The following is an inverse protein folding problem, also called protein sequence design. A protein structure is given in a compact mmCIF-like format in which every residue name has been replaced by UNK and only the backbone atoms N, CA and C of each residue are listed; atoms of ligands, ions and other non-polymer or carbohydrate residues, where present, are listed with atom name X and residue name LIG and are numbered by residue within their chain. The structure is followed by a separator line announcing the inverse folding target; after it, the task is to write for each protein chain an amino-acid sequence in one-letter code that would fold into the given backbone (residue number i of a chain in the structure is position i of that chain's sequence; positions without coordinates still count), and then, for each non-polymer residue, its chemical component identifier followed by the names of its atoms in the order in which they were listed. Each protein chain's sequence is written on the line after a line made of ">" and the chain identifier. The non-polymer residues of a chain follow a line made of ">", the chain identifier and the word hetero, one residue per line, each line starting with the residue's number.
data_IF_034990881153
#
_entry.id   IF_034990881153
#
_cell.length_a   1.000
_cell.length_b   1.000
_cell.length_c   1.000
_cell.angle_alpha   90.00
_cell.angle_beta   90.00
_cell.angle_gamma   90.00
#
_symmetry.space_group_name_H-M   'P 1'
#
loop_
_entity.id
_entity.type
_entity.pdbx_description
1 polymer ?
#
# COMPACT_ATOMS: atom_id res chain seq x y z
N UNK A 1 -23.85 -4.04 -71.99
CA UNK A 1 -23.23 -4.95 -71.07
C UNK A 1 -21.92 -4.45 -70.27
N UNK A 2 -21.24 -3.06 -70.35
CA UNK A 2 -20.18 -2.75 -69.75
C UNK A 2 -20.82 -1.52 -69.20
N UNK A 3 -22.03 -0.98 -69.48
CA UNK A 3 -22.39 -0.35 -68.31
C UNK A 3 -23.24 -0.81 -67.00
N UNK A 4 -23.88 -1.67 -67.43
CA UNK A 4 -24.67 -3.13 -66.47
C UNK A 4 -23.69 -3.11 -65.17
N UNK A 5 -22.46 -4.21 -66.12
CA UNK A 5 -21.54 -4.63 -65.00
C UNK A 5 -21.27 -3.78 -63.78
N UNK A 6 -20.66 -2.19 -64.46
CA UNK A 6 -20.18 -1.31 -63.29
C UNK A 6 -21.20 -1.15 -62.28
N UNK A 7 -23.08 -0.80 -62.83
CA UNK A 7 -23.81 -0.99 -61.82
C UNK A 7 -23.95 -1.82 -60.72
N UNK A 8 -24.28 -2.96 -61.39
CA UNK A 8 -23.81 -4.51 -60.65
C UNK A 8 -23.00 -4.71 -59.62
N UNK A 9 -21.40 -4.22 -60.20
CA UNK A 9 -20.50 -4.14 -58.62
C UNK A 9 -20.41 -2.59 -57.96
N UNK A 10 -21.33 -2.21 -58.69
CA UNK A 10 -20.83 -1.17 -57.07
C UNK A 10 -22.50 -1.09 -56.19
N UNK A 11 -23.48 -2.15 -56.90
CA UNK A 11 -24.34 -2.42 -55.96
C UNK A 11 -24.05 -3.47 -55.33
N UNK A 12 -23.33 -4.34 -55.21
CA UNK A 12 -22.23 -5.28 -54.35
C UNK A 12 -21.32 -5.03 -53.51
N UNK A 13 -20.68 -3.98 -53.85
CA UNK A 13 -20.04 -3.39 -53.15
C UNK A 13 -20.44 -2.53 -51.64
N UNK A 14 -21.92 -1.75 -52.03
CA UNK A 14 -22.41 -1.11 -51.12
C UNK A 14 -23.25 -2.23 -49.96
N UNK A 15 -23.61 -2.98 -50.51
CA UNK A 15 -24.51 -4.28 -50.15
C UNK A 15 -23.43 -4.53 -49.04
N UNK A 16 -22.00 -5.29 -49.57
CA UNK A 16 -20.57 -5.43 -48.50
C UNK A 16 -20.45 -4.48 -47.49
N UNK A 17 -20.27 -3.02 -48.16
CA UNK A 17 -20.17 -1.55 -47.17
C UNK A 17 -21.20 -1.86 -46.06
N UNK A 18 -22.39 -2.23 -46.14
CA UNK A 18 -23.50 -2.25 -45.20
C UNK A 18 -23.22 -3.30 -44.29
N UNK A 19 -23.45 -4.40 -44.41
CA UNK A 19 -22.83 -5.62 -43.81
C UNK A 19 -22.19 -5.27 -42.72
N UNK A 20 -21.21 -4.88 -43.26
CA UNK A 20 -19.93 -4.06 -42.09
C UNK A 20 -20.39 -3.09 -41.10
N UNK A 21 -20.46 -2.28 -41.77
CA UNK A 21 -21.37 -1.12 -40.72
C UNK A 21 -22.39 -2.14 -40.02
N UNK A 22 -23.12 -2.80 -40.13
CA UNK A 22 -24.10 -3.33 -39.48
C UNK A 22 -23.26 -4.21 -38.26
N UNK A 23 -22.16 -5.07 -39.04
CA UNK A 23 -21.92 -6.03 -38.19
C UNK A 23 -20.40 -5.00 -36.93
N UNK A 24 -20.13 -4.00 -37.62
CA UNK A 24 -19.16 -3.18 -36.53
C UNK A 24 -20.35 -2.79 -35.31
N UNK A 25 -21.51 -2.12 -35.73
CA UNK A 25 -22.86 -1.16 -35.16
C UNK A 25 -23.19 -2.83 -34.15
N UNK A 26 -23.55 -3.72 -34.27
CA UNK A 26 -23.77 -4.69 -33.07
C UNK A 26 -21.97 -5.34 -32.23
N UNK A 27 -21.03 -5.26 -32.68
CA UNK A 27 -19.93 -5.46 -31.77
C UNK A 27 -19.55 -4.24 -31.08
N UNK A 28 -19.78 -2.70 -31.27
CA UNK A 28 -19.48 -1.52 -30.76
C UNK A 28 -21.11 -1.43 -29.70
N UNK A 29 -21.95 -2.37 -29.72
CA UNK A 29 -23.64 -2.57 -28.83
C UNK A 29 -22.73 -3.40 -27.55
N UNK A 30 -22.50 -4.71 -28.16
CA UNK A 30 -22.11 -5.71 -27.24
C UNK A 30 -20.91 -5.01 -26.27
N UNK A 31 -19.71 -4.32 -26.78
CA UNK A 31 -18.88 -3.93 -26.12
C UNK A 31 -19.17 -2.66 -25.21
N UNK A 32 -20.23 -1.65 -25.36
CA UNK A 32 -20.78 -0.66 -24.65
C UNK A 32 -21.62 -1.51 -23.19
N UNK A 33 -22.41 -2.98 -23.50
CA UNK A 33 -23.02 -3.23 -22.85
C UNK A 33 -22.22 -4.11 -21.25
N UNK A 34 -21.02 -4.74 -22.45
CA UNK A 34 -19.43 -4.99 -21.69
C UNK A 34 -19.11 -3.78 -20.73
N UNK A 35 -19.12 -3.03 -20.70
CA UNK A 35 -18.51 -1.56 -20.09
C UNK A 35 -19.20 -1.51 -19.24
N UNK A 36 -20.80 -1.14 -19.41
CA UNK A 36 -21.60 -0.88 -18.39
C UNK A 36 -21.55 -1.90 -17.02
N UNK A 37 -21.94 -3.35 -17.51
CA UNK A 37 -21.16 -4.14 -16.81
C UNK A 37 -20.19 -4.15 -15.85
N UNK A 38 -19.35 -3.98 -16.17
CA UNK A 38 -17.53 -3.69 -15.76
C UNK A 38 -17.79 -2.59 -14.46
N UNK A 39 -18.54 -1.14 -14.89
CA UNK A 39 -18.38 -0.29 -14.13
C UNK A 39 -19.41 -0.60 -13.20
N UNK A 40 -20.50 -1.38 -13.08
CA UNK A 40 -21.13 -2.23 -11.99
C UNK A 40 -20.49 -2.30 -10.99
N UNK A 41 -19.45 -3.31 -11.50
CA UNK A 41 -18.65 -4.08 -10.75
C UNK A 41 -17.73 -3.40 -10.14
N UNK A 42 -17.16 -2.67 -10.54
CA UNK A 42 -16.19 -1.76 -9.77
C UNK A 42 -16.61 -0.94 -9.13
N UNK A 43 -17.63 -0.37 -9.42
CA UNK A 43 -18.53 0.38 -8.30
C UNK A 43 -19.29 0.05 -6.73
N UNK A 44 -19.59 -1.66 -7.47
CA UNK A 44 -20.05 -2.62 -5.66
C UNK A 44 -18.03 -2.53 -5.44
N UNK A 45 -17.41 -3.72 -5.97
CA UNK A 45 -15.88 -3.29 -4.71
C UNK A 45 -15.88 -2.47 -3.98
N UNK A 46 -15.51 -1.38 -5.10
CA UNK A 46 -15.11 0.37 -3.95
C UNK A 46 -15.95 0.25 -3.34
N UNK A 47 -17.24 0.27 -3.34
CA UNK A 47 -18.20 0.03 -1.65
C UNK A 47 -17.73 -0.62 -1.04
N UNK A 48 -17.79 -2.10 -0.88
CA UNK A 48 -17.06 -3.07 -0.34
C UNK A 48 -15.93 -2.74 -0.08
N UNK A 49 -14.93 -2.70 -0.34
CA UNK A 49 -13.60 -1.99 -0.14
C UNK A 49 -13.73 -0.96 1.18
N UNK A 50 -14.16 -0.21 1.11
CA UNK A 50 -14.61 1.37 1.74
C UNK A 50 -15.65 0.52 2.86
N UNK A 51 -16.45 -0.77 2.87
CA UNK A 51 -17.27 -0.78 4.01
C UNK A 51 -16.07 -2.07 4.68
N UNK A 52 -15.45 -2.56 4.84
CA UNK A 52 -14.39 -4.02 5.24
C UNK A 52 -13.25 -2.53 5.74
N UNK A 53 -13.06 -1.77 5.32
CA UNK A 53 -11.71 -1.02 5.91
C UNK A 53 -12.56 0.22 6.71
N UNK A 54 -13.42 0.38 6.74
CA UNK A 54 -14.56 1.04 7.61
C UNK A 54 -14.59 -0.07 8.76
N UNK A 55 -14.86 -1.29 9.06
CA UNK A 55 -15.19 -1.88 10.10
C UNK A 55 -13.67 -2.31 10.77
N UNK A 56 -12.81 -2.49 10.00
CA UNK A 56 -11.46 -2.92 9.88
C UNK A 56 -10.70 -1.58 11.00
N UNK A 57 -10.99 -0.44 10.54
CA UNK A 57 -10.60 0.75 11.30
C UNK A 57 -11.33 0.66 12.80
N UNK A 58 -12.59 0.29 12.60
CA UNK A 58 -13.27 0.13 13.90
C UNK A 58 -13.18 -0.29 14.88
N UNK A 59 -12.94 -1.81 14.54
CA UNK A 59 -12.59 -3.03 15.30
C UNK A 59 -11.36 -2.77 15.73
N UNK A 60 -9.96 -2.28 15.03
CA UNK A 60 -8.54 -1.55 15.53
C UNK A 60 -9.10 -0.56 16.27
N UNK A 61 -9.86 0.71 16.51
CA UNK A 61 -10.16 1.40 17.32
C UNK A 61 -10.74 1.21 18.89
N UNK A 62 -11.73 0.38 18.88
CA UNK A 62 -11.96 -0.95 19.85
C UNK A 62 -11.14 -1.06 20.62
N UNK A 63 -10.09 -2.18 19.50
CA UNK A 63 -9.36 -2.65 20.47
C UNK A 63 -8.16 -1.71 21.20
N UNK A 64 -7.72 -0.29 20.50
CA UNK A 64 -7.07 0.41 21.69
C UNK A 64 -7.08 0.91 22.67
N UNK A 65 -8.62 1.18 22.46
CA UNK A 65 -9.55 1.73 23.88
C UNK A 65 -9.27 0.88 24.43
N UNK A 66 -9.72 -0.76 24.82
CA UNK A 66 -9.90 -1.86 25.29
C UNK A 66 -8.73 -2.05 26.13
N UNK A 67 -7.57 -1.93 25.46
CA UNK A 67 -6.30 -2.14 25.80
C UNK A 67 -5.74 -1.24 26.29
N UNK A 68 -5.95 0.24 26.03
CA UNK A 68 -5.31 1.65 27.05
C UNK A 68 -5.75 1.24 28.40
N UNK A 69 -6.86 0.60 28.63
CA UNK A 69 -7.54 0.66 30.34
C UNK A 69 -6.20 -0.35 31.31
N UNK A 70 -5.34 -0.38 31.05
CA UNK A 70 -4.07 -0.93 31.84
C UNK A 70 -4.28 -2.82 32.05
N UNK A 71 -4.73 -3.32 30.87
CA UNK A 71 -5.21 -4.36 31.06
C UNK A 71 -3.87 -5.44 31.17
N UNK A 72 -3.98 -6.18 31.94
CA UNK A 72 -2.72 -7.40 32.21
C UNK A 72 -2.02 -8.23 30.90
N UNK A 73 -2.10 -7.62 29.66
CA UNK A 73 -1.68 -7.99 28.20
C UNK A 73 -0.89 -6.71 27.99
N UNK A 74 0.41 -7.09 28.18
CA UNK A 74 1.11 -5.60 27.42
C UNK A 74 1.17 -6.12 25.24
N UNK A 75 0.95 -4.68 25.02
CA UNK A 75 1.04 -4.52 23.45
C UNK A 75 1.98 -4.34 22.83
N UNK A 76 2.88 -5.16 21.90
CA UNK A 76 3.48 -4.93 21.18
C UNK A 76 3.66 -4.22 20.27
N UNK A 77 3.95 -2.74 19.72
CA UNK A 77 3.17 -2.39 18.63
C UNK A 77 4.39 -2.54 17.47
N UNK A 78 3.93 -2.86 16.18
CA UNK A 78 5.10 -3.40 15.11
C UNK A 78 5.55 -1.77 14.78
N UNK A 79 6.80 -1.33 14.62
CA UNK A 79 7.77 -0.30 14.33
C UNK A 79 7.47 1.26 15.29
N UNK A 80 7.28 0.46 16.61
CA UNK A 80 7.36 1.54 17.97
C UNK A 80 8.46 0.95 18.64
N UNK A 81 8.93 1.82 19.17
CA UNK A 81 10.41 1.16 20.48
C UNK A 81 10.06 1.73 21.67
N UNK A 82 10.04 0.85 22.39
CA UNK A 82 9.88 1.04 24.44
C UNK A 82 11.22 2.77 24.31
N UNK A 83 10.78 3.74 25.21
CA UNK A 83 11.75 4.71 25.66
C UNK A 83 12.53 4.39 26.71
N UNK A 84 12.30 3.11 27.03
CA UNK A 84 12.97 2.67 28.99
C UNK A 84 14.29 2.58 28.62
N UNK A 85 14.70 1.39 27.62
CA UNK A 85 16.10 1.27 27.60
C UNK A 85 16.85 2.54 27.33
N UNK A 86 16.13 3.59 26.31
CA UNK A 86 17.07 5.26 25.99
C UNK A 86 17.41 5.63 27.20
N UNK A 87 16.27 5.73 28.12
CA UNK A 87 16.38 6.93 29.66
C UNK A 87 17.54 5.96 30.44
N UNK A 88 17.27 4.47 30.45
CA UNK A 88 17.85 3.69 31.37
C UNK A 88 19.54 3.79 31.11
N UNK A 89 19.98 3.62 29.51
CA UNK A 89 21.00 3.82 29.07
C UNK A 89 21.47 5.47 29.52
N UNK A 90 21.00 6.32 29.19
CA UNK A 90 21.60 7.76 29.31
C UNK A 90 21.27 8.19 31.03
N UNK A 91 20.76 7.65 31.78
CA UNK A 91 20.78 7.59 33.62
C UNK A 91 21.71 7.01 34.11
N UNK A 92 22.35 5.99 33.61
CA UNK A 92 23.74 5.53 33.42
C UNK A 92 25.40 6.13 33.09
N UNK A 93 25.14 7.34 32.46
CA UNK A 93 26.11 8.22 32.05
C UNK A 93 25.98 9.72 32.23
N UNK A 94 24.60 10.16 32.45
CA UNK A 94 24.61 11.22 32.60
C UNK A 94 23.70 11.97 33.35
N UNK A 95 23.41 13.13 34.28
CA UNK A 95 23.37 13.64 35.30
C UNK A 95 21.10 13.14 35.09
N UNK A 96 20.90 12.77 36.59
CA UNK A 96 19.29 12.57 36.21
C UNK A 96 18.05 13.32 35.77
N UNK A 97 18.42 14.88 36.16
CA UNK A 97 17.91 15.71 35.15
C UNK A 97 17.91 15.94 33.98
N UNK A 98 19.36 15.89 33.32
CA UNK A 98 19.56 15.69 31.80
C UNK A 98 19.29 14.60 31.10
N UNK A 99 19.45 13.10 31.70
CA UNK A 99 19.08 11.68 31.07
C UNK A 99 17.91 11.51 30.22
N UNK A 100 16.97 11.95 30.62
CA UNK A 100 15.66 12.14 29.72
C UNK A 100 15.72 13.02 28.27
N UNK A 101 16.46 14.00 28.72
CA UNK A 101 15.88 14.72 27.53
C UNK A 101 17.50 14.13 26.92
N UNK A 102 18.62 13.92 27.42
CA UNK A 102 19.18 13.22 26.40
C UNK A 102 18.94 11.77 25.60
N UNK A 103 18.02 11.18 26.06
CA UNK A 103 17.63 10.08 26.23
C UNK A 103 16.57 10.06 24.32
N UNK A 104 15.85 11.28 24.38
CA UNK A 104 15.12 11.74 23.59
C UNK A 104 15.34 11.80 22.35
N UNK A 105 16.47 12.87 21.78
CA UNK A 105 17.21 12.48 20.71
C UNK A 105 17.16 10.96 19.97
N UNK A 106 18.29 10.26 20.65
CA UNK A 106 18.14 8.94 20.16
C UNK A 106 17.21 8.38 19.87
N UNK A 107 16.03 8.10 21.05
CA UNK A 107 14.59 7.58 20.71
C UNK A 107 14.14 8.02 19.29
N UNK A 108 13.95 9.05 19.17
CA UNK A 108 13.49 9.90 17.88
C UNK A 108 14.10 9.13 16.81
N UNK A 109 15.06 9.58 16.46
CA UNK A 109 16.10 8.90 15.45
C UNK A 109 16.03 7.26 14.98
N UNK A 110 15.83 6.46 16.19
CA UNK A 110 15.47 5.35 15.92
C UNK A 110 14.35 4.81 15.25
N UNK A 111 13.55 5.79 16.04
CA UNK A 111 11.88 5.77 16.02
C UNK A 111 11.60 6.09 14.29
N UNK A 112 12.11 7.45 13.94
CA UNK A 112 12.19 7.53 12.51
C UNK A 112 12.82 6.50 11.83
N UNK A 113 13.65 5.66 11.91
CA UNK A 113 14.37 4.85 11.04
C UNK A 113 13.59 3.50 11.03
N UNK A 114 13.24 3.00 12.29
CA UNK A 114 12.21 1.72 12.31
C UNK A 114 10.80 1.55 11.43
N UNK A 115 10.29 3.10 10.90
CA UNK A 115 9.28 3.41 10.37
C UNK A 115 9.72 3.27 8.70
N UNK A 116 10.63 3.14 8.52
CA UNK A 116 11.22 3.15 6.99
C UNK A 116 10.78 1.43 6.46
N UNK A 117 9.98 1.36 5.47
CA UNK A 117 10.02 0.18 5.11
C UNK A 117 11.17 -0.39 4.50
N UNK A 118 11.85 0.41 4.25
CA UNK A 118 13.03 -0.21 3.52
C UNK A 118 14.53 -0.32 4.38
N UNK A 119 14.22 -0.30 5.45
CA UNK A 119 15.53 -0.07 6.82
C UNK A 119 15.54 -1.18 7.42
N UNK A 120 16.58 -1.56 7.41
CA UNK A 120 17.29 -2.87 7.61
C UNK A 120 18.06 -2.66 9.15
N UNK A 121 17.71 -3.44 10.50
CA UNK A 121 18.51 -2.89 11.13
C UNK A 121 19.78 -3.65 11.47
N UNK A 122 19.80 -4.66 10.70
CA UNK A 122 20.91 -5.53 10.89
C UNK A 122 21.62 -5.95 9.83
N UNK A 123 23.07 -5.98 9.91
CA UNK A 123 23.98 -5.83 8.48
C UNK A 123 24.97 -7.01 8.96
N UNK A 124 25.40 -7.28 8.16
CA UNK A 124 26.76 -8.37 8.36
C UNK A 124 27.99 -7.64 8.29
N UNK A 125 28.60 -7.63 8.83
CA UNK A 125 30.12 -6.92 9.10
C UNK A 125 31.23 -8.51 9.30
N UNK A 126 32.55 -7.83 8.26
CA UNK A 126 33.46 -9.15 9.00
C UNK A 126 34.30 -8.17 9.96
N UNK A 127 34.06 -9.19 11.10
CA UNK A 127 35.24 -8.69 12.26
C UNK A 127 35.95 -10.02 12.47
N UNK A 128 37.40 -9.71 12.36
CA UNK A 128 38.11 -10.59 12.67
C UNK A 128 38.71 -11.61 11.42
N UNK A 129 38.16 -11.51 9.93
CA UNK A 129 38.00 -12.60 9.31
C UNK A 129 36.44 -13.67 9.50
N UNK A 130 35.57 -13.51 10.48
CA UNK A 130 34.90 -14.00 10.51
C UNK A 130 33.57 -12.79 10.61
N UNK A 131 31.96 -13.59 9.34
CA UNK A 131 30.97 -12.92 9.46
C UNK A 131 30.14 -12.34 10.25
N UNK A 132 30.09 -11.76 11.34
CA UNK A 132 28.99 -11.47 12.51
C UNK A 132 28.11 -10.78 11.86
N UNK A 133 26.50 -10.47 12.71
CA UNK A 133 25.23 -9.75 12.46
C UNK A 133 25.73 -8.53 13.49
N UNK A 134 25.82 -7.19 12.68
CA UNK A 134 26.08 -5.97 13.48
C UNK A 134 24.43 -5.36 13.52
N UNK A 135 24.56 -4.18 14.27
CA UNK A 135 23.16 -3.44 14.31
C UNK A 135 24.01 -2.38 13.23
N UNK A 136 22.62 -1.88 12.04
CA UNK A 136 23.19 -0.83 11.41
C UNK A 136 22.67 0.99 12.34
N UNK A 137 23.75 1.76 12.29
CA UNK A 137 23.53 2.68 13.17
C UNK A 137 22.48 3.79 12.17
N UNK A 138 21.58 4.25 12.67
CA UNK A 138 20.82 5.44 12.41
C UNK A 138 21.79 6.52 11.55
N UNK A 139 21.17 6.98 10.74
CA UNK A 139 21.42 8.16 9.88
C UNK A 139 21.23 9.09 10.76
N UNK A 140 21.78 10.26 11.13
CA UNK A 140 21.94 11.79 12.25
C UNK A 140 22.52 12.52 10.91
N UNK A 141 21.84 13.39 10.71
CA UNK A 141 21.53 14.42 9.66
C UNK A 141 22.04 15.94 10.41
#
# INVERSE_FOLDING_TARGET
>A
MLEQQKVDNISKLAEEHKKKMEEMGEHLKEKMEDMEDLQSLIQTLVINERLINNELQDALKGLKEILNTGTLIGIKRMGELDEKPFQMACKRKYATEEADVIAAEPFSVWQEEIQKPNWHPFKIVAVDGQTQTGLRKPQIT
#
